data_IF_482684216001
#
_entry.id   IF_482684216001
#
_cell.length_a   1.000
_cell.length_b   1.000
_cell.length_c   1.000
_cell.angle_alpha   90.00
_cell.angle_beta   90.00
_cell.angle_gamma   90.00
#
_symmetry.space_group_name_H-M   'P 1'
#
loop_
_entity.id
_entity.type
_entity.pdbx_description
1 polymer ?
#
# COMPACT_ATOMS: atom_id res chain seq x y z
N UNK A 1 -18.52 -14.81 -15.14
CA UNK A 1 -18.94 -15.28 -14.05
C UNK A 1 -17.71 -14.97 -13.08
N UNK A 2 -16.26 -15.88 -13.70
CA UNK A 2 -15.07 -16.00 -13.21
C UNK A 2 -14.31 -14.45 -12.95
N UNK A 3 -14.33 -13.35 -13.48
CA UNK A 3 -13.92 -12.27 -13.69
C UNK A 3 -14.33 -11.41 -12.52
N UNK A 4 -15.29 -11.89 -11.61
CA UNK A 4 -16.06 -11.49 -10.57
C UNK A 4 -15.33 -11.97 -9.22
N UNK A 5 -15.30 -13.09 -9.56
CA UNK A 5 -15.27 -13.88 -8.00
C UNK A 5 -13.78 -13.62 -7.75
N UNK A 6 -12.98 -13.38 -8.61
CA UNK A 6 -11.13 -13.20 -8.34
C UNK A 6 -11.14 -11.97 -7.10
N UNK A 7 -11.85 -10.75 -7.68
CA UNK A 7 -12.01 -9.57 -6.55
C UNK A 7 -12.61 -9.87 -5.53
N UNK A 8 -13.88 -10.72 -5.51
CA UNK A 8 -14.00 -11.28 -4.50
C UNK A 8 -13.38 -11.69 -2.89
N UNK A 9 -12.88 -12.41 -4.28
CA UNK A 9 -11.84 -13.14 -3.28
C UNK A 9 -10.36 -12.39 -2.38
N UNK A 10 -9.95 -11.95 -3.27
CA UNK A 10 -9.10 -10.99 -3.21
C UNK A 10 -8.94 -9.76 -2.33
N UNK A 11 -9.88 -8.99 -2.17
CA UNK A 11 -10.53 -7.45 -1.71
C UNK A 11 -11.18 -7.81 -0.54
N UNK A 12 -12.35 -8.83 -0.57
CA UNK A 12 -13.25 -8.87 0.34
C UNK A 12 -12.65 -9.85 1.55
N UNK A 13 -12.70 -11.33 0.74
CA UNK A 13 -12.10 -12.50 1.87
C UNK A 13 -10.60 -12.02 1.86
N UNK A 14 -9.41 -12.11 1.43
CA UNK A 14 -8.55 -11.81 1.93
C UNK A 14 -7.91 -10.50 3.01
N UNK A 15 -8.63 -9.44 2.04
CA UNK A 15 -7.97 -8.66 3.23
C UNK A 15 -8.85 -8.12 4.38
N UNK A 16 -9.96 -9.19 4.27
CA UNK A 16 -11.08 -8.90 5.70
C UNK A 16 -10.35 -10.18 6.63
N UNK A 17 -9.39 -11.44 6.43
CA UNK A 17 -9.02 -12.25 7.30
C UNK A 17 -7.71 -11.70 7.30
N UNK A 18 -6.99 -10.87 6.41
CA UNK A 18 -5.59 -10.14 6.96
C UNK A 18 -6.03 -9.14 8.22
N UNK A 19 -7.05 -8.18 8.02
CA UNK A 19 -7.76 -7.14 8.82
C UNK A 19 -7.65 -7.86 10.02
N UNK A 20 -8.53 -9.22 10.03
CA UNK A 20 -8.79 -9.96 11.26
C UNK A 20 -7.52 -10.54 12.00
N UNK A 21 -6.80 -11.24 11.84
CA UNK A 21 -5.52 -11.58 12.19
C UNK A 21 -4.64 -10.37 12.65
N UNK A 22 -4.57 -9.19 12.14
CA UNK A 22 -3.72 -7.54 12.44
C UNK A 22 -4.89 -7.53 14.06
N UNK A 23 -5.60 -7.61 14.10
CA UNK A 23 -6.56 -7.23 15.12
C UNK A 23 -6.62 -8.00 16.58
N UNK A 24 -6.44 -9.16 16.24
CA UNK A 24 -6.68 -10.62 16.91
C UNK A 24 -5.29 -10.87 17.80
N UNK A 25 -4.22 -10.13 16.84
CA UNK A 25 -2.83 -10.51 17.44
C UNK A 25 -2.32 -9.31 17.77
N UNK A 26 -3.28 -8.63 18.02
CA UNK A 26 -2.78 -6.99 18.64
C UNK A 26 -1.89 -6.09 18.26
N UNK A 27 -1.24 -6.63 16.49
CA UNK A 27 0.31 -5.94 16.18
C UNK A 27 -0.28 -4.32 15.94
N UNK A 28 -1.41 -3.97 15.85
CA UNK A 28 -1.57 -2.65 15.33
C UNK A 28 -1.27 -1.63 16.63
N UNK A 29 -1.12 -2.24 17.66
CA UNK A 29 -1.09 -1.34 18.89
C UNK A 29 0.36 -1.69 19.86
N UNK A 30 1.03 -2.80 19.25
CA UNK A 30 2.04 -2.87 19.87
C UNK A 30 3.43 -2.25 19.33
N UNK A 31 4.14 -1.06 20.11
CA UNK A 31 5.37 -0.58 19.22
C UNK A 31 6.53 -1.77 19.30
N UNK A 32 7.14 -1.47 18.09
CA UNK A 32 8.29 -2.57 17.83
C UNK A 32 9.45 -2.07 17.76
N UNK A 33 10.58 -2.80 18.28
CA UNK A 33 11.83 -2.14 17.82
C UNK A 33 12.19 -2.57 15.91
N UNK A 34 12.11 -1.25 15.74
CA UNK A 34 12.15 -1.25 14.13
C UNK A 34 13.31 0.08 13.48
N UNK A 35 13.41 -0.36 12.16
CA UNK A 35 14.13 0.49 11.40
C UNK A 35 13.58 1.40 10.99
N UNK A 36 13.81 2.97 11.36
CA UNK A 36 13.30 4.11 10.65
C UNK A 36 12.87 4.61 9.62
N UNK A 37 12.16 4.51 8.96
CA UNK A 37 12.12 5.52 7.39
C UNK A 37 12.19 6.88 7.16
N UNK A 38 12.97 7.50 6.84
CA UNK A 38 13.02 8.84 6.62
C UNK A 38 11.79 9.31 6.07
N UNK A 39 10.96 9.09 5.02
CA UNK A 39 9.72 9.33 4.58
C UNK A 39 8.58 9.40 5.34
N UNK A 40 8.62 8.52 6.55
CA UNK A 40 7.66 7.99 7.40
C UNK A 40 8.00 8.47 9.11
N UNK A 41 8.86 9.59 9.17
CA UNK A 41 9.56 10.02 10.24
C UNK A 41 9.29 11.98 10.44
N UNK A 42 8.92 11.99 11.52
CA UNK A 42 9.11 13.37 12.01
C UNK A 42 9.46 14.02 12.85
N UNK A 43 10.14 14.80 12.57
CA UNK A 43 10.43 15.45 14.50
C UNK A 43 9.68 16.60 14.67
N UNK A 44 8.91 16.72 15.94
CA UNK A 44 8.35 17.78 16.48
C UNK A 44 8.98 18.69 17.36
N UNK A 45 8.95 19.95 17.83
CA UNK A 45 8.89 20.83 18.38
C UNK A 45 7.70 20.77 19.44
N UNK A 46 8.18 20.14 20.98
CA UNK A 46 7.49 19.66 22.36
C UNK A 46 7.83 18.59 22.73
N UNK A 47 6.91 18.47 23.36
CA UNK A 47 7.52 17.29 24.64
C UNK A 47 5.66 16.92 24.57
N UNK A 48 5.54 15.20 23.68
CA UNK A 48 4.28 15.09 23.61
C UNK A 48 4.17 13.76 24.15
N UNK A 49 3.41 13.00 25.13
CA UNK A 49 2.53 11.71 25.32
C UNK A 49 1.43 11.21 25.29
N UNK A 50 1.75 9.88 24.36
CA UNK A 50 0.21 8.79 23.96
C UNK A 50 -0.12 8.48 25.58
N UNK A 51 -0.26 8.24 26.39
CA UNK A 51 -0.46 8.40 27.89
C UNK A 51 -1.18 9.60 28.53
N UNK A 52 -1.27 10.73 27.51
CA UNK A 52 -1.80 12.01 28.07
C UNK A 52 -2.88 12.21 26.86
N UNK A 53 -4.46 12.44 27.40
CA UNK A 53 -5.27 12.47 26.61
C UNK A 53 -5.52 13.95 25.95
N UNK A 54 -4.98 14.94 26.41
CA UNK A 54 -4.58 16.18 25.94
C UNK A 54 -3.74 16.65 24.86
N UNK A 55 -3.04 15.66 24.92
CA UNK A 55 -1.50 15.32 23.75
C UNK A 55 -1.77 14.64 22.89
N UNK A 56 -2.54 13.27 22.83
CA UNK A 56 -3.07 12.57 22.26
C UNK A 56 -3.84 13.16 21.11
N UNK A 57 -4.84 14.31 21.62
CA UNK A 57 -6.01 14.78 20.62
C UNK A 57 -4.77 15.74 20.09
N UNK A 58 -4.21 16.52 20.09
CA UNK A 58 -3.49 17.22 19.44
C UNK A 58 -2.41 15.88 18.48
N UNK A 59 -1.91 15.14 18.88
CA UNK A 59 -1.25 14.37 17.79
C UNK A 59 -2.57 13.88 16.34
N UNK A 60 -3.45 13.84 17.31
CA UNK A 60 -4.42 13.32 16.55
C UNK A 60 -5.07 14.11 15.45
N UNK A 61 -4.95 15.60 15.64
CA UNK A 61 -5.14 17.01 14.77
C UNK A 61 -4.53 17.43 13.82
N UNK A 62 -3.06 16.89 14.32
CA UNK A 62 -2.27 16.51 13.44
C UNK A 62 -1.85 15.74 12.30
N UNK A 63 -1.90 14.52 13.00
CA UNK A 63 -2.03 13.34 12.05
C UNK A 63 -3.04 13.57 10.58
N UNK A 64 -4.06 14.09 11.71
CA UNK A 64 -5.37 14.19 10.04
C UNK A 64 -5.31 15.15 9.12
N UNK A 65 -4.35 16.41 9.71
CA UNK A 65 -4.26 17.56 8.94
C UNK A 65 -5.42 18.79 9.19
N UNK A 66 -5.58 19.03 10.43
CA UNK A 66 -6.38 19.55 11.27
C UNK A 66 -5.78 20.90 11.73
N UNK A 67 -5.10 20.01 12.83
CA UNK A 67 -4.35 21.44 13.24
C UNK A 67 -3.09 21.06 13.23
N UNK A 68 -1.56 21.30 12.96
CA UNK A 68 -0.02 21.24 12.62
C UNK A 68 0.34 21.52 13.75
N UNK A 69 1.22 20.64 14.41
CA UNK A 69 2.02 21.55 15.94
C UNK A 69 3.33 21.48 14.75
N UNK A 70 3.89 22.24 15.58
CA UNK A 70 5.30 22.85 15.31
C UNK A 70 6.13 21.60 14.97
N UNK A 71 6.76 22.22 13.77
CA UNK A 71 7.85 21.24 13.19
C UNK A 71 9.23 21.64 14.03
N UNK A 72 10.21 20.79 14.37
CA UNK A 72 11.27 21.31 14.80
C UNK A 72 12.54 21.38 13.68
N UNK A 73 13.08 22.66 13.62
CA UNK A 73 13.84 23.20 12.98
C UNK A 73 15.27 23.78 13.79
N UNK A 74 16.19 23.15 13.20
CA UNK A 74 17.25 23.42 13.60
C UNK A 74 18.34 22.14 13.82
N UNK A 75 19.40 22.57 14.94
CA UNK A 75 20.38 21.47 15.07
C UNK A 75 20.06 20.31 15.69
N UNK A 76 20.15 19.02 15.75
CA UNK A 76 19.56 17.93 16.98
C UNK A 76 20.67 17.41 17.26
N UNK A 77 21.36 17.34 18.39
CA UNK A 77 22.60 16.89 19.10
C UNK A 77 22.15 15.33 19.50
N UNK A 78 22.76 14.92 18.61
CA UNK A 78 23.14 13.21 19.65
C UNK A 78 24.14 12.54 19.61
N UNK A 79 24.67 12.06 20.81
CA UNK A 79 25.45 11.64 21.73
C UNK A 79 25.76 10.30 21.73
N UNK A 80 26.51 9.14 21.62
CA UNK A 80 26.46 7.74 22.03
C UNK A 80 25.10 7.23 21.11
N UNK A 81 25.16 7.85 20.17
CA UNK A 81 23.51 7.12 19.00
C UNK A 81 21.75 7.74 19.42
N UNK A 82 22.32 8.04 20.81
CA UNK A 82 20.85 8.83 22.24
C UNK A 82 20.84 10.68 21.24
N UNK A 83 19.48 11.06 20.99
CA UNK A 83 18.92 12.76 20.89
C UNK A 83 19.40 12.99 22.67
N UNK A 84 20.27 13.94 22.90
CA UNK A 84 20.48 14.95 23.98
C UNK A 84 19.58 16.25 23.62
N UNK A 85 18.95 16.56 22.33
CA UNK A 85 18.05 18.19 22.31
C UNK A 85 16.75 17.82 23.12
N UNK A 86 16.95 18.92 24.30
CA UNK A 86 15.56 18.91 25.20
C UNK A 86 14.47 19.15 24.09
N UNK A 87 13.33 19.15 24.49
CA UNK A 87 11.99 19.52 23.95
C UNK A 87 11.60 19.30 22.56
N UNK A 88 11.29 17.76 22.06
CA UNK A 88 11.56 17.15 20.84
C UNK A 88 10.57 16.28 21.00
N UNK A 89 9.69 15.62 20.02
CA UNK A 89 9.34 14.48 19.85
C UNK A 89 9.27 13.71 18.78
N UNK A 90 9.76 12.55 18.97
CA UNK A 90 10.00 11.57 17.43
C UNK A 90 8.30 11.52 16.92
N UNK A 91 7.93 11.55 15.48
CA UNK A 91 6.71 10.65 15.39
C UNK A 91 7.40 9.89 14.35
N UNK A 92 7.18 8.49 14.30
CA UNK A 92 7.41 7.77 13.04
C UNK A 92 6.35 6.68 12.69
N UNK A 93 5.64 6.39 11.59
CA UNK A 93 5.05 5.62 11.40
C UNK A 93 3.52 5.94 11.47
N UNK A 94 3.37 7.41 11.94
CA UNK A 94 1.96 8.18 12.69
C UNK A 94 2.11 7.39 14.27
N UNK A 95 2.99 7.14 14.94
CA UNK A 95 3.46 7.18 16.67
C UNK A 95 4.54 7.80 16.94
N UNK A 96 4.44 7.88 18.29
CA UNK A 96 5.31 8.47 18.93
C UNK A 96 6.40 7.25 19.06
N UNK A 97 7.79 7.57 18.64
CA UNK A 97 8.65 7.24 18.89
C UNK A 97 9.36 6.77 20.35
N UNK A 98 9.65 5.66 20.77
CA UNK A 98 10.31 5.70 21.77
C UNK A 98 11.66 4.58 21.49
N UNK A 99 12.78 5.13 22.72
CA UNK A 99 13.97 4.83 22.42
C UNK A 99 14.91 4.20 21.09
N UNK A 100 14.61 5.70 20.52
CA UNK A 100 15.71 6.03 19.20
C UNK A 100 17.10 6.07 19.68
N UNK A 101 17.54 5.27 18.26
CA UNK A 101 18.89 4.77 18.56
C UNK A 101 19.71 5.56 16.96
N UNK A 102 20.35 6.51 17.45
CA UNK A 102 21.06 6.48 15.31
C UNK A 102 22.05 5.40 15.49
N UNK A 103 22.65 5.15 14.30
CA UNK A 103 24.09 4.42 13.84
C UNK A 103 24.50 4.63 12.61
N UNK A 104 26.19 4.76 12.53
CA UNK A 104 26.46 5.26 11.22
C UNK A 104 27.22 3.68 11.07
N UNK A 105 26.52 2.78 10.70
CA UNK A 105 27.43 1.40 10.11
C UNK A 105 27.06 0.73 11.47
N UNK A 106 27.48 -0.03 12.18
CA UNK A 106 27.30 -0.53 13.19
C UNK A 106 27.74 0.35 14.70
N UNK A 107 28.07 1.46 13.97
CA UNK A 107 28.91 2.19 15.31
C UNK A 107 27.60 3.32 16.00
N UNK A 108 27.30 3.33 17.17
CA UNK A 108 26.47 4.55 17.65
C UNK A 108 27.22 6.09 16.61
N UNK A 109 26.35 6.64 16.78
CA UNK A 109 26.30 7.89 15.69
C UNK A 109 26.85 9.30 17.29
N UNK A 110 27.15 9.92 17.03
CA UNK A 110 27.72 11.24 17.95
C UNK A 110 27.90 12.58 16.53
N UNK A 111 27.53 13.64 16.90
CA UNK A 111 27.24 14.43 16.38
C UNK A 111 26.08 15.52 16.23
N UNK A 112 26.18 16.66 15.26
CA UNK A 112 24.91 17.35 15.15
C UNK A 112 24.23 17.06 13.79
N UNK A 113 23.03 16.73 13.63
CA UNK A 113 22.07 16.60 12.87
C UNK A 113 20.98 17.97 12.07
N UNK A 114 21.59 17.66 10.72
CA UNK A 114 20.34 19.35 10.79
C UNK A 114 19.19 18.69 10.10
N UNK A 115 17.79 19.52 11.09
CA UNK A 115 16.45 19.50 11.05
C UNK A 115 15.59 20.41 10.19
N UNK A 116 15.25 20.17 9.05
CA UNK A 116 14.39 21.22 8.44
C UNK A 116 12.93 20.68 8.00
N UNK A 117 11.83 21.58 8.41
CA UNK A 117 10.61 21.12 8.76
C UNK A 117 10.55 19.74 9.65
N UNK A 118 11.15 19.29 10.48
CA UNK A 118 10.61 17.93 11.30
C UNK A 118 11.46 16.99 10.53
N UNK A 119 12.30 16.88 9.38
CA UNK A 119 12.73 15.95 8.20
C UNK A 119 14.61 16.24 8.66
N UNK A 120 15.09 15.16 8.90
CA UNK A 120 16.55 14.97 8.65
C UNK A 120 17.16 15.48 7.11
N UNK A 121 18.12 16.49 7.11
CA UNK A 121 18.81 16.67 5.59
C UNK A 121 19.99 15.61 5.50
N UNK A 122 20.58 14.76 6.07
CA UNK A 122 21.16 14.12 5.61
C UNK A 122 21.41 12.27 6.08
N UNK A 123 20.74 11.69 5.95
CA UNK A 123 20.39 10.17 6.16
C UNK A 123 21.41 9.12 5.17
N UNK A 124 22.02 9.51 4.16
CA UNK A 124 22.37 8.57 3.28
C UNK A 124 23.56 7.59 4.31
N UNK A 125 24.21 7.47 5.32
CA UNK A 125 24.95 6.97 5.65
C UNK A 125 24.38 6.53 7.09
N UNK A 126 23.93 6.84 7.54
CA UNK A 126 22.76 6.80 8.62
C UNK A 126 21.67 5.98 9.22
N UNK A 127 21.29 4.71 10.00
CA UNK A 127 20.28 4.17 10.20
C UNK A 127 19.79 4.48 11.48
N UNK A 128 18.53 5.12 11.64
CA UNK A 128 17.76 4.91 12.84
C UNK A 128 16.93 4.02 12.91
N UNK A 129 16.82 3.81 14.06
CA UNK A 129 15.97 2.82 15.03
C UNK A 129 15.46 2.86 16.30
N UNK A 130 14.72 2.66 16.62
CA UNK A 130 13.64 2.74 17.74
C UNK A 130 12.13 2.22 18.08
N UNK A 131 11.37 1.72 19.19
CA UNK A 131 10.17 1.41 19.27
C UNK A 131 8.96 2.44 18.31
N UNK A 132 8.43 1.55 17.44
CA UNK A 132 7.11 2.65 17.38
C UNK A 132 6.14 1.53 16.90
N UNK A 133 5.28 1.98 16.46
CA UNK A 133 4.16 1.53 15.53
C UNK A 133 4.80 1.26 14.18
N UNK A 134 4.31 0.06 13.86
CA UNK A 134 4.58 -0.56 12.20
C UNK A 134 3.48 -0.12 11.09
N UNK A 135 3.49 0.31 9.68
CA UNK A 135 2.23 -0.42 8.85
C UNK A 135 3.06 -0.90 7.81
N UNK A 136 1.80 -1.38 6.84
CA UNK A 136 1.82 -1.77 5.47
C UNK A 136 2.56 -3.10 5.54
N UNK A 137 3.45 -3.93 4.47
CA UNK A 137 3.98 -5.19 4.64
C UNK A 137 4.13 -5.56 6.35
N UNK A 138 5.26 -4.54 6.80
CA UNK A 138 6.10 -4.95 8.29
C UNK A 138 4.85 -5.52 9.05
N UNK A 139 3.73 -4.70 9.63
CA UNK A 139 2.59 -4.63 9.86
C UNK A 139 1.98 -6.25 10.09
N UNK A 140 1.91 -6.42 8.46
CA UNK A 140 1.33 -8.10 8.52
C UNK A 140 1.74 -8.91 8.55
N UNK A 141 2.95 -8.89 8.46
CA UNK A 141 4.76 -10.20 8.70
C UNK A 141 4.34 -10.09 10.17
N UNK A 142 4.68 -9.38 11.11
CA UNK A 142 4.48 -9.06 12.58
C UNK A 142 3.44 -10.08 13.11
N UNK A 143 2.14 -9.28 12.91
CA UNK A 143 1.11 -9.84 12.85
C UNK A 143 0.83 -11.50 12.62
N UNK A 144 1.06 -11.87 11.68
CA UNK A 144 1.10 -13.11 11.13
C UNK A 144 2.56 -14.51 12.42
N UNK A 145 3.33 -13.51 12.27
CA UNK A 145 4.46 -14.16 13.78
C UNK A 145 3.85 -14.35 15.06
N UNK A 146 2.70 -13.32 15.31
CA UNK A 146 2.21 -13.68 16.31
C UNK A 146 0.92 -14.06 16.65
N UNK A 147 0.94 -14.89 15.15
CA UNK A 147 -0.19 -15.60 15.26
C UNK A 147 -0.09 -17.55 15.22
N UNK A 148 -1.52 -17.70 15.20
CA UNK A 148 -1.26 -19.76 15.75
C UNK A 148 0.04 -20.43 14.52
N UNK A 149 0.95 -19.36 13.40
CA UNK A 149 1.83 -19.85 13.06
C UNK A 149 2.87 -20.09 12.92
N UNK A 150 2.92 -19.70 14.90
CA UNK A 150 4.61 -19.49 15.09
C UNK A 150 5.64 -19.48 13.96
N UNK A 151 6.59 -18.56 13.82
CA UNK A 151 7.92 -18.78 13.20
C UNK A 151 7.37 -18.72 11.54
N UNK A 152 6.50 -19.29 11.06
CA UNK A 152 6.08 -19.68 9.63
C UNK A 152 5.88 -18.44 9.02
N UNK A 153 4.97 -17.89 9.92
CA UNK A 153 4.35 -16.63 9.07
C UNK A 153 4.46 -15.87 8.11
N UNK A 154 6.18 -15.03 8.88
CA UNK A 154 6.88 -14.45 7.59
C UNK A 154 6.92 -14.99 6.40
N UNK A 155 7.45 -16.66 6.72
CA UNK A 155 7.90 -16.63 5.32
C UNK A 155 6.83 -17.06 4.32
N UNK A 156 5.68 -17.41 5.05
CA UNK A 156 4.42 -17.20 4.15
C UNK A 156 4.16 -15.93 3.66
N UNK A 157 3.65 -14.88 4.59
CA UNK A 157 3.80 -13.26 3.99
C UNK A 157 4.25 -12.88 2.91
N UNK A 158 5.64 -13.47 3.02
CA UNK A 158 6.77 -13.04 1.80
C UNK A 158 6.84 -13.55 0.50
N UNK A 159 6.53 -15.09 0.61
CA UNK A 159 6.61 -15.67 -0.62
C UNK A 159 4.65 -15.15 -1.26
N UNK A 160 3.57 -15.37 -0.58
CA UNK A 160 2.86 -14.81 -1.13
C UNK A 160 2.68 -13.44 -1.36
N UNK A 161 3.31 -12.50 -1.16
CA UNK A 161 3.34 -11.05 -1.54
C UNK A 161 4.39 -10.90 -2.99
N UNK A 162 5.52 -12.17 -2.96
CA UNK A 162 6.01 -12.44 -4.21
C UNK A 162 5.35 -13.06 -5.07
N UNK A 163 4.25 -13.98 -4.68
CA UNK A 163 3.56 -14.63 -6.05
C UNK A 163 2.99 -13.62 -6.07
N UNK A 164 2.08 -12.51 -5.49
CA UNK A 164 1.04 -11.38 -5.77
C UNK A 164 1.48 -10.44 -7.07
N UNK A 165 2.55 -9.97 -6.43
CA UNK A 165 3.12 -8.94 -7.07
C UNK A 165 4.07 -9.72 -8.14
N UNK A 166 4.35 -11.03 -8.42
CA UNK A 166 5.05 -11.23 -10.08
C UNK A 166 3.30 -11.65 -10.98
N UNK A 167 2.14 -12.24 -10.23
CA UNK A 167 1.10 -12.06 -11.16
C UNK A 167 0.56 -10.87 -11.37
N UNK A 168 0.56 -9.83 -10.89
CA UNK A 168 0.00 -8.57 -11.05
C UNK A 168 0.75 -7.87 -11.80
N UNK A 169 2.08 -7.77 -12.20
CA UNK A 169 2.50 -7.79 -12.98
C UNK A 169 3.10 -8.85 -14.13
N UNK A 170 2.74 -9.84 -14.49
CA UNK A 170 2.42 -10.42 -15.40
C UNK A 170 0.88 -9.66 -16.04
N UNK A 171 -0.36 -10.03 -15.54
CA UNK A 171 -1.36 -9.22 -15.54
C UNK A 171 -1.58 -7.93 -16.67
N UNK A 172 -0.82 -6.81 -15.48
CA UNK A 172 -0.50 -5.56 -16.66
C UNK A 172 0.23 -5.68 -17.43
N UNK A 173 1.69 -6.03 -17.33
CA UNK A 173 2.14 -6.30 -18.85
C UNK A 173 1.13 -6.69 -20.00
N UNK A 174 0.18 -8.09 -19.80
CA UNK A 174 -0.40 -8.45 -20.58
C UNK A 174 -1.52 -7.23 -21.18
N UNK A 175 -2.01 -6.74 -20.30
CA UNK A 175 -3.07 -5.06 -20.09
C UNK A 175 -2.34 -4.30 -21.11
N UNK A 176 -1.43 -4.14 -21.13
CA UNK A 176 -0.80 -2.95 -21.88
C UNK A 176 -0.24 -3.27 -23.81
N UNK A 177 0.35 -5.18 -23.28
CA UNK A 177 0.09 -5.40 -24.65
C UNK A 177 -0.87 -5.85 -25.69
N UNK A 178 -2.60 -5.60 -24.76
CA UNK A 178 -3.39 -5.14 -25.76
C UNK A 178 -3.99 -4.00 -26.07
N UNK A 179 -3.40 -3.05 -25.24
CA UNK A 179 -3.58 -1.27 -25.43
C UNK A 179 -2.50 -1.11 -26.43
N UNK A 180 -1.41 -1.61 -26.10
CA UNK A 180 0.07 -1.03 -27.74
C UNK A 180 -0.48 -1.84 -28.93
N UNK A 181 -1.45 -2.46 -28.64
CA UNK A 181 -1.29 -3.76 -29.84
C UNK A 181 -3.03 -3.10 -30.73
N UNK A 182 -3.85 -2.41 -29.85
CA UNK A 182 -5.29 -1.71 -30.27
C UNK A 182 -4.56 -0.60 -31.30
N UNK A 183 -3.12 0.42 -30.41
CA UNK A 183 -2.90 1.84 -30.72
C UNK A 183 -2.00 2.00 -32.15
N UNK A 184 -0.88 0.88 -32.01
CA UNK A 184 0.13 0.68 -32.70
C UNK A 184 0.49 -0.23 -33.80
N UNK A 185 -0.12 -1.45 -33.42
CA UNK A 185 -0.54 -2.75 -33.82
C UNK A 185 0.52 -3.37 -33.18
N UNK A 186 0.51 -5.00 -33.57
CA UNK A 186 1.31 -5.91 -32.48
C UNK A 186 2.76 -6.05 -33.00
N UNK A 187 3.50 -5.23 -34.31
CA UNK A 187 4.52 -5.39 -34.10
C UNK A 187 5.36 -4.35 -33.03
N UNK A 188 5.12 -3.90 -32.14
CA UNK A 188 5.35 -2.71 -31.30
C UNK A 188 4.88 -3.31 -29.70
N UNK A 189 4.18 -4.84 -29.24
CA UNK A 189 4.37 -4.92 -28.47
C UNK A 189 6.08 -5.49 -27.99
N UNK A 190 7.00 -5.87 -28.02
CA UNK A 190 7.71 -6.31 -27.49
C UNK A 190 8.82 -5.35 -27.19
N UNK A 191 8.68 -3.90 -27.57
CA UNK A 191 9.05 -2.90 -27.52
C UNK A 191 8.55 -1.98 -26.01
N UNK A 192 6.77 -2.50 -25.96
CA UNK A 192 6.94 -1.65 -24.74
C UNK A 192 6.72 -2.92 -23.58
N UNK A 193 6.97 -3.82 -23.91
CA UNK A 193 7.42 -5.10 -23.32
C UNK A 193 9.04 -4.92 -22.29
N UNK A 194 9.94 -4.31 -23.25
CA UNK A 194 11.46 -4.04 -22.72
C UNK A 194 11.32 -2.44 -21.86
N UNK A 195 10.81 -1.80 -22.69
CA UNK A 195 10.15 -0.54 -21.21
C UNK A 195 9.70 -0.61 -20.25
N UNK A 196 8.82 -1.83 -20.20
CA UNK A 196 8.26 -2.23 -18.74
C UNK A 196 8.60 -3.06 -18.07
N UNK A 197 9.79 -3.76 -18.38
CA UNK A 197 10.81 -4.18 -17.28
C UNK A 197 11.59 -3.50 -16.84
N UNK A 198 12.72 -2.48 -18.28
CA UNK A 198 13.28 -1.16 -17.74
C UNK A 198 12.74 -0.77 -16.60
N UNK A 199 11.13 0.03 -16.48
CA UNK A 199 10.35 0.89 -15.77
C UNK A 199 10.17 0.46 -14.37
N UNK A 200 10.54 -1.46 -14.19
CA UNK A 200 10.53 -1.85 -12.93
C UNK A 200 11.71 -1.55 -12.17
N UNK A 201 12.72 -2.00 -12.91
CA UNK A 201 14.16 -1.54 -12.34
C UNK A 201 14.43 -0.04 -11.94
N UNK A 202 13.71 1.16 -12.58
CA UNK A 202 13.91 2.43 -12.23
C UNK A 202 13.13 2.53 -10.91
N UNK A 203 11.66 1.94 -11.06
CA UNK A 203 10.82 1.87 -9.45
C UNK A 203 11.67 1.28 -8.55
N UNK A 204 12.46 0.50 -8.60
CA UNK A 204 12.81 -0.09 -7.64
C UNK A 204 14.25 0.69 -6.44
N UNK A 205 14.45 2.09 -7.08
CA UNK A 205 14.88 2.78 -6.64
C UNK A 205 14.53 4.34 -6.27
N UNK A 206 12.98 4.30 -7.10
CA UNK A 206 12.49 5.69 -6.86
C UNK A 206 11.49 5.61 -5.96
N UNK A 207 11.39 7.22 -5.22
CA UNK A 207 10.76 6.71 -3.98
C UNK A 207 9.19 6.82 -4.18
N UNK A 208 8.62 5.47 -3.12
CA UNK A 208 7.13 5.26 -3.43
C UNK A 208 6.29 6.19 -3.59
N UNK A 209 5.73 7.64 -2.87
CA UNK A 209 5.68 8.39 -2.96
C UNK A 209 5.03 8.82 -4.34
N UNK A 210 6.19 8.88 -5.01
CA UNK A 210 6.37 9.58 -6.64
C UNK A 210 4.97 7.86 -7.28
N UNK A 211 5.45 6.97 -7.25
CA UNK A 211 4.89 6.04 -7.58
C UNK A 211 3.44 6.02 -7.37
N UNK A 212 2.92 5.90 -6.11
CA UNK A 212 1.76 5.94 -5.70
C UNK A 212 1.27 7.48 -6.72
N UNK A 213 1.57 8.79 -6.69
CA UNK A 213 0.73 9.59 -7.08
C UNK A 213 0.32 9.39 -8.68
N UNK A 214 1.66 9.17 -9.24
CA UNK A 214 1.55 8.94 -10.81
C UNK A 214 0.81 7.90 -10.94
N UNK A 215 0.70 6.40 -10.13
CA UNK A 215 -0.70 5.99 -10.66
C UNK A 215 -1.93 6.23 -10.29
N UNK A 216 -2.29 7.18 -9.02
CA UNK A 216 -3.44 7.66 -8.88
C UNK A 216 -4.32 8.21 -10.46
N UNK A 217 -3.15 9.52 -10.52
CA UNK A 217 -3.77 9.65 -11.60
C UNK A 217 -4.11 8.56 -13.40
N UNK A 218 -3.40 7.85 -13.66
CA UNK A 218 -3.19 7.03 -14.41
C UNK A 218 -4.28 6.36 -14.29
N UNK A 219 -5.07 5.38 -12.82
CA UNK A 219 -6.06 4.92 -12.58
C UNK A 219 -7.62 5.64 -13.32
N UNK A 220 -7.38 6.96 -12.39
CA UNK A 220 -8.19 8.13 -12.73
C UNK A 220 -8.33 8.31 -13.98
N UNK A 221 -7.35 8.23 -15.18
CA UNK A 221 -7.42 8.52 -16.41
C UNK A 221 -8.29 7.59 -17.38
N UNK A 222 -7.67 5.98 -16.76
CA UNK A 222 -8.23 4.82 -17.62
C UNK A 222 -9.86 4.77 -17.02
N UNK A 223 -10.28 4.59 -16.12
CA UNK A 223 -11.30 4.26 -15.26
C UNK A 223 -12.72 5.04 -15.76
N UNK A 224 -12.32 6.77 -16.08
CA UNK A 224 -13.01 7.45 -16.44
C UNK A 224 -13.87 7.20 -17.79
N UNK A 225 -12.95 7.56 -19.15
CA UNK A 225 -13.60 7.11 -19.90
C UNK A 225 -14.44 5.44 -20.46
N UNK A 226 -13.68 4.62 -19.75
CA UNK A 226 -14.51 3.23 -19.85
C UNK A 226 -15.46 3.13 -19.03
N UNK A 227 -15.71 3.57 -17.96
CA UNK A 227 -16.87 4.46 -16.82
C UNK A 227 -18.42 4.58 -18.11
N UNK A 228 -17.56 5.78 -18.36
CA UNK A 228 -18.53 6.50 -19.34
C UNK A 228 -18.92 5.46 -20.85
N UNK A 229 -17.82 4.74 -21.00
CA UNK A 229 -18.27 3.76 -22.78
C UNK A 229 -19.51 2.78 -21.86
N UNK A 230 -19.26 2.46 -20.90
CA UNK A 230 -20.25 1.12 -20.53
C UNK A 230 -21.23 1.92 -19.91
N UNK A 231 -21.57 3.38 -19.73
CA UNK A 231 -22.70 3.91 -19.52
C UNK A 231 -23.55 4.01 -20.53
N UNK A 232 -22.97 4.36 -21.63
CA UNK A 232 -23.52 4.20 -23.09
C UNK A 232 -23.86 2.98 -23.71
N UNK A 233 -23.44 1.93 -23.89
CA UNK A 233 -23.32 1.02 -24.39
C UNK A 233 -24.01 -0.55 -23.60
N UNK A 234 -24.86 0.47 -21.93
CA UNK A 234 -25.45 -0.28 -20.92
C UNK A 234 -26.59 -1.13 -21.68
N UNK A 235 -27.56 -0.14 -22.62
CA UNK A 235 -28.61 -1.18 -23.63
C UNK A 235 -27.95 -2.14 -24.64
N UNK A 236 -27.17 -2.17 -25.31
CA UNK A 236 -26.32 -2.94 -26.23
C UNK A 236 -25.58 -4.36 -25.48
N UNK A 237 -24.88 -4.07 -24.53
CA UNK A 237 -24.64 -5.36 -23.52
C UNK A 237 -26.16 -6.07 -23.02
N UNK A 238 -26.97 -5.40 -22.45
CA UNK A 238 -28.49 -5.60 -22.38
C UNK A 238 -28.87 -6.81 -22.94
N UNK A 239 -29.01 -6.11 -24.43
CA UNK A 239 -29.76 -6.71 -25.66
C UNK A 239 -28.69 -8.08 -25.87
N UNK A 240 -27.39 -7.89 -25.97
CA UNK A 240 -26.07 -8.87 -26.50
C UNK A 240 -26.41 -10.35 -25.28
N UNK A 241 -26.69 -9.69 -23.78
CA UNK A 241 -26.65 -10.73 -23.15
C UNK A 241 -27.93 -11.63 -23.14
N UNK A 242 -29.39 -10.57 -23.39
CA UNK A 242 -30.57 -11.50 -23.63
C UNK A 242 -30.60 -12.24 -24.66
N UNK A 243 -29.70 -12.12 -25.64
CA UNK A 243 -29.47 -12.79 -27.02
C UNK A 243 -28.50 -14.25 -26.77
N UNK A 244 -27.34 -13.67 -26.38
CA UNK A 244 -26.28 -14.99 -25.71
C UNK A 244 -27.53 -15.91 -24.62
N UNK A 245 -28.43 -16.05 -23.91
CA UNK A 245 -29.11 -16.67 -23.08
C UNK A 245 -29.60 -17.54 -23.71
N UNK A 246 -30.57 -16.79 -24.79
CA UNK A 246 -31.61 -17.39 -25.89
C UNK A 246 -30.94 -18.30 -26.39
N UNK A 247 -29.93 -17.91 -27.35
CA UNK A 247 -29.22 -18.54 -28.00
C UNK A 247 -28.37 -20.13 -27.35
N UNK A 248 -27.68 -19.94 -25.91
CA UNK A 248 -27.42 -20.66 -25.42
C UNK A 248 -28.67 -21.83 -24.94
N UNK A 249 -29.84 -21.50 -24.64
CA UNK A 249 -30.78 -22.45 -23.74
C UNK A 249 -31.34 -23.07 -25.29
N UNK A 250 -31.51 -22.47 -26.51
CA UNK A 250 -31.55 -23.37 -27.63
C UNK A 250 -30.47 -24.27 -27.80
N UNK A 251 -29.10 -24.04 -27.88
CA UNK A 251 -28.56 -25.20 -27.68
C UNK A 251 -28.27 -26.23 -27.12
N UNK A 252 -28.51 -25.82 -25.40
CA UNK A 252 -27.94 -26.50 -24.54
C UNK A 252 -29.58 -27.39 -23.79
N UNK A 253 -30.61 -27.56 -24.41
CA UNK A 253 -32.03 -28.01 -23.93
C UNK A 253 -31.56 -28.46 -22.68
N UNK A 254 -30.41 -29.58 -22.17
CA UNK A 254 -30.33 -30.73 -20.82
C UNK A 254 -29.92 -29.68 -19.79
N UNK A 255 -29.53 -28.31 -19.76
CA UNK A 255 -28.30 -27.08 -19.09
C UNK A 255 -29.43 -27.00 -17.91
N UNK A 256 -30.27 -27.14 -16.77
CA UNK A 256 -30.63 -26.17 -15.78
C UNK A 256 -30.50 -25.35 -16.00
N UNK A 257 -31.12 -24.03 -16.98
CA UNK A 257 -30.84 -22.47 -17.10
C UNK A 257 -31.78 -22.23 -15.57
N UNK A 258 -31.60 -21.05 -14.89
CA UNK A 258 -32.48 -20.70 -13.89
C UNK A 258 -33.36 -20.15 -14.50
N UNK A 259 -34.95 -20.35 -14.51
CA UNK A 259 -35.92 -19.86 -15.32
C UNK A 259 -36.04 -18.48 -14.63
N UNK A 260 -35.52 -17.74 -14.01
CA UNK A 260 -35.61 -16.46 -13.54
C UNK A 260 -34.72 -15.66 -14.78
N UNK A 261 -33.78 -16.15 -14.81
CA UNK A 261 -32.96 -15.81 -16.50
C UNK A 261 -33.83 -15.52 -17.40
N UNK A 262 -34.24 -16.67 -18.30
CA UNK A 262 -35.19 -17.37 -18.97
C UNK A 262 -36.37 -16.06 -19.16
N UNK A 263 -37.26 -16.17 -17.85
CA UNK A 263 -38.19 -14.90 -18.21
C UNK A 263 -37.85 -13.62 -17.80
N UNK A 264 -36.77 -13.23 -17.71
CA UNK A 264 -36.23 -11.76 -17.71
C UNK A 264 -35.73 -11.44 -19.12
N UNK A 265 -36.15 -12.24 -19.86
CA UNK A 265 -35.44 -12.28 -21.21
C UNK A 265 -36.49 -12.69 -22.56
N UNK A 266 -37.48 -13.17 -22.00
CA UNK A 266 -38.00 -13.69 -23.27
C UNK A 266 -39.44 -12.29 -23.51
N UNK A 267 -39.28 -10.97 -22.53
CA UNK A 267 -40.38 -10.50 -23.41
C UNK A 267 -39.33 -9.56 -24.11
#
# INVERSE_FOLDING_TARGET
MVALLEPFIDTICICTLTGLVVLASGAWNTKTDNQFQTTDMQILSGIYDDGNSADVEKLSNHLRGEQFLDLYNGKLTVENGVITTAGISVIHARSLAANIRFTSGKEPFTGELEVLAGKLSNMASMTVRGESLIHSAPLTTFAFSRSILKGFGPYIVTFSLLLFAFSTAISWSYYGDRAVTYLFGPKYVIYYRLVFVAAFFIASFTDTTIIWSLSYVAIVLMAVPNLIGILILRKEVKQNVKEYWLTFGKQYPEEKISRKMLKRFDK
#
